data_IF_943708735252
#
_entry.id   IF_943708735252
#
_cell.length_a   1.000
_cell.length_b   1.000
_cell.length_c   1.000
_cell.angle_alpha   90.00
_cell.angle_beta   90.00
_cell.angle_gamma   90.00
#
_symmetry.space_group_name_H-M   'P 1'
#
loop_
_entity.id
_entity.type
_entity.pdbx_description
1 polymer ?
#
# COMPACT_ATOMS: atom_id res chain seq x y z
N UNK A 1 -0.02 -25.42 5.37
CA UNK A 1 -0.20 -24.66 5.67
C UNK A 1 1.07 -23.85 5.50
N UNK A 2 1.27 -22.42 4.35
CA UNK A 2 2.38 -21.79 4.12
C UNK A 2 2.45 -20.73 5.53
N UNK A 3 3.58 -20.89 6.21
CA UNK A 3 3.67 -19.72 7.41
C UNK A 3 2.26 -18.30 7.14
N UNK A 4 1.78 -17.92 7.67
CA UNK A 4 1.09 -16.76 7.70
C UNK A 4 1.49 -15.52 8.09
N UNK A 5 2.82 -15.43 8.31
CA UNK A 5 3.59 -13.96 8.33
C UNK A 5 4.70 -14.31 7.27
N UNK A 6 4.74 -15.16 5.92
CA UNK A 6 4.98 -15.00 5.23
C UNK A 6 4.29 -13.56 3.95
N UNK A 7 3.20 -14.08 3.62
CA UNK A 7 2.74 -13.01 2.86
C UNK A 7 2.83 -11.06 3.18
N UNK A 8 2.83 -11.50 4.60
CA UNK A 8 2.81 -10.02 5.23
C UNK A 8 4.43 -9.98 5.51
N UNK A 9 5.68 -10.39 5.02
CA UNK A 9 6.63 -10.09 5.16
C UNK A 9 7.14 -10.19 4.27
N UNK A 10 6.73 -10.03 2.79
CA UNK A 10 6.87 -10.13 1.67
C UNK A 10 6.14 -8.63 1.05
N UNK A 11 5.00 -8.73 2.19
CA UNK A 11 4.35 -6.94 1.85
C UNK A 11 5.24 -5.78 2.53
N UNK A 12 5.69 -6.53 3.18
CA UNK A 12 6.86 -5.25 4.12
C UNK A 12 7.65 -4.69 2.86
N UNK A 13 8.75 -5.77 2.60
CA UNK A 13 9.47 -5.66 1.47
C UNK A 13 8.46 -4.80 0.39
N UNK A 14 7.94 -5.30 0.24
CA UNK A 14 7.18 -4.28 -1.35
C UNK A 14 6.77 -3.22 -0.80
N UNK A 15 6.34 -3.10 0.15
CA UNK A 15 6.10 -1.49 0.97
C UNK A 15 7.44 -0.51 0.60
N UNK A 16 8.36 -0.92 0.90
CA UNK A 16 10.16 -0.32 1.60
C UNK A 16 9.89 0.69 0.00
N UNK A 17 9.66 -0.64 -1.37
CA UNK A 17 9.41 0.29 -2.59
C UNK A 17 8.86 1.48 -2.54
N UNK A 18 7.98 1.44 -2.52
CA UNK A 18 6.64 2.59 -2.29
C UNK A 18 7.07 4.01 -1.18
N UNK A 19 7.21 3.15 -0.21
CA UNK A 19 8.54 4.29 0.46
C UNK A 19 9.80 5.27 -0.23
N UNK A 20 10.82 4.25 -0.66
CA UNK A 20 12.03 5.11 -1.39
C UNK A 20 10.81 5.73 -2.78
N UNK A 21 10.26 5.51 -3.52
CA UNK A 21 9.90 6.44 -4.33
C UNK A 21 8.63 7.46 -4.46
N UNK A 22 8.27 7.70 -2.89
CA UNK A 22 7.93 8.79 -2.07
C UNK A 22 9.09 9.72 -1.88
N UNK A 23 9.67 9.56 -1.00
CA UNK A 23 11.19 10.08 -0.67
C UNK A 23 11.62 10.84 -1.54
N UNK A 24 12.16 10.16 -2.69
CA UNK A 24 12.42 10.80 -3.97
C UNK A 24 11.19 12.23 -4.33
N UNK A 25 10.05 11.80 -4.30
CA UNK A 25 9.14 12.30 -5.19
C UNK A 25 8.69 13.60 -4.47
N UNK A 26 8.70 13.47 -2.92
CA UNK A 26 8.23 14.47 -1.33
C UNK A 26 10.12 15.68 -1.94
N UNK A 27 11.23 14.82 -1.76
CA UNK A 27 12.52 15.47 -2.02
C UNK A 27 12.74 16.06 -2.89
N UNK A 28 12.00 15.94 -4.45
CA UNK A 28 12.40 17.02 -5.49
C UNK A 28 10.94 17.91 -4.93
N UNK A 29 10.38 18.11 -4.18
CA UNK A 29 9.56 19.60 -3.51
C UNK A 29 8.10 20.12 -4.46
N UNK A 30 7.75 20.74 -4.95
CA UNK A 30 6.78 21.37 -5.44
C UNK A 30 5.44 20.87 -5.82
N UNK A 31 4.53 21.29 -6.21
CA UNK A 31 3.35 21.08 -6.29
C UNK A 31 2.43 19.44 -6.36
N UNK A 32 3.66 18.74 -6.92
CA UNK A 32 3.71 17.20 -7.40
C UNK A 32 3.89 16.26 -5.80
N UNK A 33 4.64 17.23 -5.16
CA UNK A 33 5.09 16.62 -3.61
C UNK A 33 4.21 16.80 -2.51
N UNK A 34 3.61 18.03 -2.87
CA UNK A 34 2.37 18.56 -1.52
C UNK A 34 1.18 17.45 -2.34
N UNK A 35 0.75 17.30 -3.48
CA UNK A 35 -0.21 16.22 -3.83
C UNK A 35 -0.37 14.86 -3.57
N UNK A 36 1.09 14.23 -4.01
CA UNK A 36 1.37 13.38 -3.14
C UNK A 36 1.29 12.75 -2.07
N UNK A 37 1.45 14.08 -0.63
CA UNK A 37 1.39 14.19 0.84
C UNK A 37 -0.15 13.30 1.03
N UNK A 38 -1.01 14.36 0.57
CA UNK A 38 -2.35 14.52 0.72
C UNK A 38 -2.90 13.29 0.06
N UNK A 39 -2.44 12.22 -1.29
CA UNK A 39 -3.33 11.33 -1.38
C UNK A 39 -2.75 10.23 -0.77
N UNK A 40 -1.50 9.82 0.03
CA UNK A 40 -1.55 9.03 0.76
C UNK A 40 -1.95 8.82 2.19
N UNK A 41 -3.37 10.09 2.55
CA UNK A 41 -3.91 9.94 3.25
C UNK A 41 -5.24 9.01 2.97
N UNK A 42 -5.76 9.68 1.65
CA UNK A 42 -6.94 8.78 0.86
C UNK A 42 -6.38 7.27 0.53
N UNK A 43 -4.98 7.07 0.03
CA UNK A 43 -5.05 5.64 0.25
C UNK A 43 -5.13 5.24 1.39
N UNK A 44 -4.83 5.39 2.77
CA UNK A 44 -4.99 4.32 3.48
C UNK A 44 -6.36 4.50 4.36
N UNK A 45 -7.01 5.29 4.15
CA UNK A 45 -8.32 5.00 4.19
C UNK A 45 -9.27 4.04 3.41
N UNK A 46 -8.85 4.24 1.89
CA UNK A 46 -9.23 2.92 1.14
C UNK A 46 -8.84 1.72 1.51
N UNK A 47 -7.57 1.48 1.66
CA UNK A 47 -7.77 -0.02 2.17
C UNK A 47 -8.11 -0.59 3.39
N UNK A 48 -8.18 0.46 3.97
CA UNK A 48 -8.85 0.37 5.55
C UNK A 48 -10.20 0.08 5.60
N UNK A 49 -11.02 0.73 4.73
CA UNK A 49 -12.47 0.61 4.36
C UNK A 49 -12.19 -0.92 3.58
N UNK A 50 -11.40 -1.22 2.65
CA UNK A 50 -11.25 -2.14 2.05
C UNK A 50 -11.34 -3.95 2.60
N UNK A 51 -10.10 -3.58 3.36
CA UNK A 51 -9.50 -4.44 5.10
C UNK A 51 -10.79 -4.74 5.65
N UNK A 52 -11.65 -3.52 6.08
CA UNK A 52 -13.04 -4.03 7.15
C UNK A 52 -13.74 -4.37 6.37
N UNK A 53 -14.49 -4.21 4.93
CA UNK A 53 -15.32 -4.85 4.34
C UNK A 53 -15.04 -6.37 4.09
N UNK A 54 -13.68 -6.77 3.76
CA UNK A 54 -13.00 -7.99 3.81
C UNK A 54 -13.48 -8.78 4.96
N UNK A 55 -13.34 -8.33 5.86
CA UNK A 55 -13.25 -9.11 6.96
C UNK A 55 -14.92 -9.00 7.75
N UNK A 56 -15.69 -7.84 7.74
CA UNK A 56 -17.21 -7.96 7.60
C UNK A 56 -17.74 -9.14 6.95
N UNK A 57 -17.77 -9.15 5.46
CA UNK A 57 -18.49 -10.07 5.17
C UNK A 57 -17.40 -11.86 5.19
N UNK A 58 -16.85 -11.71 5.67
CA UNK A 58 -15.82 -13.17 6.40
C UNK A 58 -14.86 -13.71 5.81
N UNK A 59 -13.91 -12.83 4.94
CA UNK A 59 -12.62 -13.04 4.26
C UNK A 59 -11.71 -13.45 5.47
N UNK A 60 -10.64 -13.61 5.16
CA UNK A 60 -9.65 -14.24 5.78
C UNK A 60 -8.66 -13.22 5.93
N UNK A 61 -7.64 -13.32 6.77
CA UNK A 61 -6.28 -12.12 6.85
C UNK A 61 -5.30 -12.18 5.87
N UNK A 62 -5.33 -13.54 4.98
CA UNK A 62 -4.50 -14.06 3.83
C UNK A 62 -4.97 -13.80 2.75
N UNK A 63 -6.30 -12.84 2.75
CA UNK A 63 -7.25 -12.12 1.79
C UNK A 63 -6.94 -10.90 1.70
N UNK A 64 -6.87 -10.06 3.35
CA UNK A 64 -6.53 -8.51 3.91
C UNK A 64 -4.58 -8.34 2.82
N UNK A 65 -4.00 -9.09 3.44
CA UNK A 65 -2.85 -9.06 2.78
C UNK A 65 -2.63 -9.36 1.64
N UNK A 66 -3.21 -9.93 0.74
CA UNK A 66 -3.02 -10.23 -0.69
C UNK A 66 -3.57 -8.78 -1.07
N UNK A 67 -4.88 -7.97 -1.10
CA UNK A 67 -5.63 -6.72 -1.19
C UNK A 67 -4.46 -6.10 -0.99
N UNK A 68 -3.75 -5.79 0.14
CA UNK A 68 -2.50 -4.60 0.39
C UNK A 68 -1.38 -4.57 -0.52
N UNK A 69 -0.89 -6.07 -0.87
CA UNK A 69 0.22 -5.83 -1.68
C UNK A 69 -0.39 -5.85 -2.90
N UNK A 70 -1.48 -5.63 -3.80
CA UNK A 70 -2.00 -5.21 -4.83
C UNK A 70 -1.91 -3.91 -5.13
N UNK A 71 -2.79 -3.16 -4.04
CA UNK A 71 -2.43 -1.60 -3.48
C UNK A 71 -1.27 -0.95 -3.88
N UNK A 72 0.24 -1.78 -3.32
CA UNK A 72 1.66 -1.47 -3.15
C UNK A 72 2.25 -1.42 -4.40
N UNK A 73 1.74 -2.50 -4.78
CA UNK A 73 2.27 -2.95 -6.69
C UNK A 73 1.45 -1.38 -7.43
N UNK A 74 0.26 -1.25 -6.91
CA UNK A 74 -0.03 -0.09 -7.65
C UNK A 74 0.34 1.05 -7.78
N UNK A 75 0.68 1.53 -6.22
CA UNK A 75 1.06 2.54 -6.16
C UNK A 75 3.04 2.39 -6.78
N UNK A 76 3.65 1.88 -6.61
CA UNK A 76 4.72 1.20 -7.21
C UNK A 76 4.78 1.77 -8.52
N UNK A 77 3.53 1.08 -9.38
CA UNK A 77 3.84 1.39 -11.10
C UNK A 77 3.27 2.78 -11.37
N UNK A 78 2.42 3.94 -10.03
CA UNK A 78 1.72 5.21 -10.25
C UNK A 78 3.12 6.16 -9.93
N UNK A 79 4.00 5.49 -9.09
CA UNK A 79 5.08 6.46 -8.52
C UNK A 79 6.21 6.24 -9.56
N UNK A 80 6.47 4.99 -10.50
CA UNK A 80 7.69 4.85 -11.32
C UNK A 80 7.20 5.17 -12.88
N UNK A 81 5.79 5.88 -13.19
CA UNK A 81 5.48 6.34 -14.18
C UNK A 81 5.88 7.87 -13.92
#
# INVERSE_FOLDING_TARGET
MLNPFLPALLLAFEAQKVIELRLVRIAWGGAEAQAELVSMVGEKVVAAMEAANTLMTGGSHGEVVARYRELVADNTRRLSA
#
